data_IF_049494806482
#
_entry.id   IF_049494806482
#
_cell.length_a   1.000
_cell.length_b   1.000
_cell.length_c   1.000
_cell.angle_alpha   90.00
_cell.angle_beta   90.00
_cell.angle_gamma   90.00
#
_symmetry.space_group_name_H-M   'P 1'
#
loop_
_entity.id
_entity.type
_entity.pdbx_description
1 polymer ?
#
# COMPACT_ATOMS: atom_id res chain seq x y z
N UNK A 1 -28.52 77.13 21.70
CA UNK A 1 -29.04 75.65 20.91
C UNK A 1 -29.68 76.09 19.52
N UNK A 2 -29.32 75.22 18.26
CA UNK A 2 -29.13 74.27 18.54
C UNK A 2 -27.67 73.21 17.69
N UNK A 3 -27.49 72.27 17.16
CA UNK A 3 -28.25 71.25 17.14
C UNK A 3 -27.52 69.68 17.35
N UNK A 4 -28.60 68.86 17.81
CA UNK A 4 -27.77 67.58 17.96
C UNK A 4 -29.04 66.31 17.34
N UNK A 5 -28.67 66.00 16.75
CA UNK A 5 -29.21 65.06 15.92
C UNK A 5 -28.21 64.50 14.03
N UNK A 6 -27.85 63.19 13.82
CA UNK A 6 -27.44 62.54 12.66
C UNK A 6 -26.19 62.37 12.86
N UNK A 7 -25.89 61.15 14.20
CA UNK A 7 -24.14 60.38 14.18
C UNK A 7 -25.02 58.93 14.60
N UNK A 8 -25.94 58.41 14.70
CA UNK A 8 -26.36 56.99 14.85
C UNK A 8 -26.49 56.31 13.62
N UNK A 9 -26.98 56.53 12.48
CA UNK A 9 -26.90 55.98 11.28
C UNK A 9 -25.74 55.61 10.60
N UNK A 10 -24.32 56.08 11.08
CA UNK A 10 -23.33 56.44 10.31
C UNK A 10 -22.66 55.01 10.75
N UNK A 11 -22.23 55.25 11.96
CA UNK A 11 -21.82 54.29 13.10
C UNK A 11 -22.36 52.66 12.78
N UNK A 12 -23.28 52.31 12.83
CA UNK A 12 -24.02 50.83 12.09
C UNK A 12 -23.63 50.67 11.16
N UNK A 13 -23.26 51.40 10.44
CA UNK A 13 -23.04 51.01 8.95
C UNK A 13 -21.92 50.53 8.50
N UNK A 14 -20.71 50.99 9.43
CA UNK A 14 -19.10 50.90 9.43
C UNK A 14 -18.84 49.64 10.00
N UNK A 15 -19.67 49.53 11.17
CA UNK A 15 -19.36 48.30 11.81
C UNK A 15 -19.76 46.79 11.29
N UNK A 16 -20.89 46.79 10.89
CA UNK A 16 -21.35 45.78 10.25
C UNK A 16 -20.43 45.44 8.40
N UNK A 17 -19.85 46.36 8.42
CA UNK A 17 -19.02 46.37 6.92
C UNK A 17 -17.64 45.84 7.35
N UNK A 18 -17.36 45.96 8.29
CA UNK A 18 -15.92 45.69 9.01
C UNK A 18 -16.20 44.06 9.55
N UNK A 19 -17.27 43.89 9.97
CA UNK A 19 -17.66 42.28 10.25
C UNK A 19 -17.90 41.65 9.69
N UNK A 20 -18.56 41.67 8.23
CA UNK A 20 -18.46 41.13 6.71
C UNK A 20 -16.86 40.89 6.57
N UNK A 21 -16.53 42.07 6.30
CA UNK A 21 -15.25 41.99 5.68
C UNK A 21 -14.06 40.99 6.48
N UNK A 22 -13.86 41.10 7.83
CA UNK A 22 -13.29 40.27 8.68
C UNK A 22 -13.83 38.05 8.13
N UNK A 23 -15.38 38.47 8.37
CA UNK A 23 -15.92 37.00 8.15
C UNK A 23 -15.33 36.30 6.97
N UNK A 24 -15.10 37.35 5.53
CA UNK A 24 -15.04 37.02 4.36
C UNK A 24 -13.64 37.03 4.56
N UNK A 25 -13.12 37.50 5.44
CA UNK A 25 -11.62 36.99 5.58
C UNK A 25 -11.06 35.85 5.86
N UNK A 26 -11.89 35.59 7.08
CA UNK A 26 -12.06 34.35 7.94
C UNK A 26 -12.04 32.92 6.76
N UNK A 27 -13.01 33.30 5.78
CA UNK A 27 -13.41 32.01 4.99
C UNK A 27 -12.38 32.33 3.70
N UNK A 28 -11.84 33.27 3.63
CA UNK A 28 -10.52 33.05 2.44
C UNK A 28 -9.48 32.48 3.40
N UNK A 29 -9.18 32.64 4.40
CA UNK A 29 -7.54 31.76 5.34
C UNK A 29 -7.86 30.55 5.40
N UNK A 30 -9.51 30.25 5.35
CA UNK A 30 -10.05 28.61 5.90
C UNK A 30 -9.73 28.22 4.44
N UNK A 31 -10.13 28.38 3.16
CA UNK A 31 -9.73 28.22 1.61
C UNK A 31 -8.24 28.31 1.40
N UNK A 32 -7.21 29.21 1.80
CA UNK A 32 -6.31 28.99 1.41
C UNK A 32 -5.35 27.74 2.03
N UNK A 33 -6.17 27.49 3.33
CA UNK A 33 -5.28 26.96 4.33
C UNK A 33 -6.05 25.06 3.68
N UNK A 34 -7.18 25.02 3.26
CA UNK A 34 -7.98 23.61 2.94
C UNK A 34 -6.47 23.81 1.66
N UNK A 35 -6.70 24.79 1.18
CA UNK A 35 -5.94 23.86 -0.50
C UNK A 35 -4.54 24.17 -0.05
N UNK A 36 -4.15 24.77 0.88
CA UNK A 36 -2.97 24.46 1.31
C UNK A 36 -2.13 23.22 1.24
N UNK A 37 -2.96 22.77 2.67
CA UNK A 37 -3.27 21.13 2.94
C UNK A 37 -3.09 20.14 1.85
N UNK A 38 -4.23 20.29 0.93
CA UNK A 38 -3.69 19.58 -0.40
C UNK A 38 -2.83 19.69 -1.02
N UNK A 39 -2.14 20.88 -0.93
CA UNK A 39 -0.90 20.90 -2.32
C UNK A 39 0.31 20.21 -1.14
N UNK A 40 0.36 20.35 0.31
CA UNK A 40 1.33 19.52 0.95
C UNK A 40 1.55 18.11 0.96
N UNK A 41 -0.17 17.34 1.01
CA UNK A 41 -0.60 16.12 1.12
C UNK A 41 -0.45 15.45 -0.14
N UNK A 42 -0.50 16.26 -1.24
CA UNK A 42 0.10 15.73 -2.77
C UNK A 42 1.22 15.75 -2.53
N UNK A 43 2.51 16.68 -1.99
CA UNK A 43 3.81 16.82 -2.18
C UNK A 43 4.16 15.42 -1.35
N UNK A 44 3.34 15.38 -0.28
CA UNK A 44 3.96 13.99 1.14
C UNK A 44 3.76 12.88 0.12
N UNK A 45 2.58 12.45 -0.53
CA UNK A 45 2.32 11.46 -1.31
C UNK A 45 2.89 10.90 -2.33
N UNK A 46 3.35 12.45 -3.09
CA UNK A 46 4.81 12.10 -3.79
C UNK A 46 5.76 11.99 -3.93
N UNK A 47 6.13 12.49 -2.04
CA UNK A 47 7.48 12.14 -1.96
C UNK A 47 8.09 10.91 -1.06
N UNK A 48 6.54 10.03 -0.99
CA UNK A 48 6.86 8.95 -0.08
C UNK A 48 6.56 7.74 -1.03
N UNK A 49 6.23 8.03 -2.54
CA UNK A 49 6.40 7.05 -3.36
C UNK A 49 7.74 6.68 -3.58
N UNK A 50 8.19 5.36 -3.55
CA UNK A 50 9.28 5.06 -3.74
C UNK A 50 10.08 5.90 -5.32
N UNK A 51 11.30 5.55 -5.27
CA UNK A 51 11.69 5.99 -6.69
C UNK A 51 12.02 4.54 -7.57
N UNK A 52 11.58 3.30 -6.98
CA UNK A 52 11.49 2.17 -8.03
C UNK A 52 9.91 1.99 -7.88
N UNK A 53 9.05 2.75 -7.87
CA UNK A 53 7.39 2.53 -8.86
C UNK A 53 7.25 2.09 -10.23
N UNK A 54 8.96 2.11 -10.65
CA UNK A 54 8.64 1.08 -12.01
C UNK A 54 8.76 -0.20 -11.76
N UNK A 55 9.35 -0.79 -10.75
CA UNK A 55 9.60 -1.83 -10.35
C UNK A 55 7.88 -2.25 -9.58
N UNK A 56 7.47 -1.66 -9.32
CA UNK A 56 6.20 -1.91 -8.71
C UNK A 56 4.66 -2.07 -10.12
N UNK A 57 5.49 -1.10 -11.07
CA UNK A 57 5.05 -0.86 -12.29
C UNK A 57 4.94 -2.63 -13.10
N UNK A 58 5.94 -2.67 -12.89
CA UNK A 58 6.08 -3.90 -13.54
C UNK A 58 6.10 -5.39 -13.11
N UNK A 59 5.53 -5.38 -11.41
CA UNK A 59 4.96 -6.30 -10.63
C UNK A 59 3.28 -6.85 -11.29
N UNK A 60 2.84 -6.03 -11.91
CA UNK A 60 1.02 -6.11 -13.18
C UNK A 60 1.71 -6.82 -13.96
N UNK A 61 2.81 -7.19 -14.42
CA UNK A 61 3.90 -8.32 -15.59
C UNK A 61 3.41 -9.51 -15.08
N UNK A 62 3.32 -9.62 -13.99
CA UNK A 62 3.42 -11.29 -13.00
C UNK A 62 2.10 -11.43 -12.90
N UNK A 63 0.80 -10.93 -13.41
CA UNK A 63 -0.70 -10.74 -13.57
C UNK A 63 -0.62 -12.67 -13.95
N UNK A 64 -1.36 -13.53 -13.80
CA UNK A 64 -1.69 -14.53 -14.31
C UNK A 64 -2.04 -14.64 -15.79
N UNK A 65 -2.85 -13.84 -15.96
CA UNK A 65 -3.20 -13.62 -17.44
C UNK A 65 -2.13 -12.90 -18.80
N UNK A 66 -1.43 -12.19 -17.94
CA UNK A 66 -0.17 -11.74 -18.25
C UNK A 66 0.52 -12.75 -18.91
N UNK A 67 1.06 -13.82 -17.87
CA UNK A 67 2.30 -14.97 -17.55
C UNK A 67 1.74 -16.07 -18.83
N UNK A 68 0.29 -16.17 -18.89
CA UNK A 68 -0.01 -17.41 -19.96
C UNK A 68 -0.19 -16.43 -21.32
N UNK A 69 0.12 -15.04 -21.81
CA UNK A 69 -0.21 -14.34 -22.76
C UNK A 69 1.10 -14.81 -23.49
N UNK A 70 0.98 -14.72 -24.94
CA UNK A 70 1.89 -14.83 -25.87
C UNK A 70 2.38 -13.74 -26.44
N UNK A 71 2.07 -12.37 -25.73
CA UNK A 71 3.22 -11.06 -26.18
C UNK A 71 3.35 -11.02 -24.45
N UNK A 72 4.15 -11.12 -23.79
CA UNK A 72 4.62 -10.97 -22.31
C UNK A 72 5.98 -9.92 -22.54
N UNK A 73 6.19 -9.14 -21.48
CA UNK A 73 7.25 -8.30 -21.39
C UNK A 73 8.06 -9.11 -20.55
N UNK A 74 9.48 -8.71 -20.97
CA UNK A 74 10.69 -9.63 -20.75
C UNK A 74 10.99 -9.19 -18.93
N UNK A 75 11.19 -10.06 -18.31
CA UNK A 75 11.09 -9.94 -16.66
C UNK A 75 13.14 -9.23 -16.22
N UNK A 76 13.52 -9.13 -17.38
CA UNK A 76 14.99 -8.34 -17.17
C UNK A 76 15.19 -7.50 -16.91
N UNK A 77 14.02 -6.21 -17.09
CA UNK A 77 14.25 -4.96 -16.00
C UNK A 77 14.04 -5.25 -15.01
N UNK A 78 13.10 -6.17 -14.15
CA UNK A 78 12.77 -6.42 -12.73
C UNK A 78 14.17 -7.47 -12.46
N UNK A 79 14.51 -8.24 -13.21
CA UNK A 79 15.47 -8.82 -12.71
C UNK A 79 16.91 -7.89 -12.80
N UNK A 80 16.73 -6.80 -13.21
CA UNK A 80 18.18 -5.69 -12.69
C UNK A 80 18.22 -5.22 -11.73
N UNK A 81 16.89 -4.76 -11.40
CA UNK A 81 16.57 -3.90 -9.99
C UNK A 81 16.75 -5.10 -9.07
N UNK A 82 15.86 -5.59 -9.16
CA UNK A 82 15.84 -7.15 -7.78
C UNK A 82 16.97 -7.58 -8.25
N UNK A 83 18.24 -6.93 -7.72
CA UNK A 83 19.73 -8.06 -7.64
C UNK A 83 19.94 -8.79 -6.58
N UNK A 84 19.07 -9.26 -6.32
CA UNK A 84 18.77 -10.42 -5.41
C UNK A 84 18.73 -11.95 -5.75
N UNK A 85 19.75 -12.23 -6.41
CA UNK A 85 19.62 -13.82 -6.77
C UNK A 85 19.89 -14.77 -5.92
N UNK A 86 19.82 -14.78 -4.29
CA UNK A 86 18.86 -15.45 -3.71
C UNK A 86 17.62 -16.14 -3.32
N UNK A 87 16.84 -14.95 -4.06
CA UNK A 87 15.55 -15.32 -4.40
C UNK A 87 15.02 -16.25 -5.49
N UNK A 88 15.65 -16.12 -6.08
CA UNK A 88 15.44 -16.98 -7.79
C UNK A 88 16.29 -17.78 -8.29
N UNK A 89 17.47 -17.27 -8.12
CA UNK A 89 18.69 -18.32 -8.35
C UNK A 89 19.43 -17.56 -9.96
N UNK A 90 19.32 -18.09 -10.65
CA UNK A 90 19.85 -17.43 -11.91
C UNK A 90 19.09 -16.79 -13.31
N UNK A 91 18.80 -15.49 -13.25
CA UNK A 91 18.24 -14.79 -14.22
C UNK A 91 17.89 -15.03 -15.57
N UNK A 92 19.10 -15.80 -15.70
CA UNK A 92 18.54 -16.52 -17.64
C UNK A 92 17.43 -17.55 -17.10
N UNK A 93 17.85 -18.06 -16.39
CA UNK A 93 16.91 -19.59 -16.28
C UNK A 93 15.02 -18.81 -15.51
N UNK A 94 15.19 -17.86 -14.66
CA UNK A 94 13.85 -16.99 -14.52
C UNK A 94 12.88 -16.56 -16.16
N UNK A 95 13.90 -16.02 -16.72
CA UNK A 95 13.57 -15.92 -18.15
C UNK A 95 13.29 -16.77 -19.10
N UNK A 96 14.00 -17.84 -19.24
CA UNK A 96 13.44 -18.99 -20.00
C UNK A 96 12.45 -19.83 -19.74
N UNK A 97 11.85 -19.58 -18.17
CA UNK A 97 10.96 -20.46 -17.34
C UNK A 97 9.81 -19.47 -17.66
N UNK A 98 9.85 -18.67 -17.69
CA UNK A 98 8.94 -17.33 -17.82
C UNK A 98 8.42 -17.72 -19.23
N UNK A 99 9.33 -17.58 -20.07
CA UNK A 99 9.21 -17.85 -21.48
C UNK A 99 8.25 -19.32 -21.93
N UNK A 100 8.51 -20.60 -21.04
CA UNK A 100 7.93 -21.31 -21.66
C UNK A 100 6.50 -21.81 -20.88
N UNK A 101 6.08 -20.68 -19.79
CA UNK A 101 4.31 -20.54 -18.93
C UNK A 101 3.77 -20.72 -20.06
N UNK A 102 3.62 -20.35 -21.35
CA UNK A 102 2.29 -20.20 -21.99
C UNK A 102 2.05 -21.39 -22.78
N UNK A 103 3.22 -22.63 -22.49
CA UNK A 103 2.93 -23.50 -23.19
C UNK A 103 2.12 -24.65 -22.62
N UNK A 104 1.78 -24.47 -21.35
CA UNK A 104 0.85 -25.11 -20.83
C UNK A 104 -0.25 -24.74 -20.39
N UNK A 105 -1.19 -25.26 -20.40
CA UNK A 105 -2.52 -24.54 -19.80
C UNK A 105 -3.06 -24.70 -18.18
N UNK A 106 -3.37 -23.93 -17.27
CA UNK A 106 -3.22 -23.72 -15.59
C UNK A 106 -4.38 -23.60 -15.34
N UNK A 107 -5.02 -24.33 -14.13
CA UNK A 107 -6.11 -24.04 -13.83
C UNK A 107 -6.35 -23.10 -12.98
N UNK A 108 -5.73 -22.36 -12.22
CA UNK A 108 -5.83 -21.00 -11.72
C UNK A 108 -5.04 -19.94 -11.88
N UNK A 109 -6.44 -19.63 -12.95
CA UNK A 109 -5.63 -18.42 -13.82
C UNK A 109 -6.29 -16.83 -13.01
N UNK A 110 -6.97 -17.12 -12.00
CA UNK A 110 -8.18 -15.99 -11.53
C UNK A 110 -7.71 -15.14 -9.89
N UNK A 111 -6.39 -16.00 -9.70
CA UNK A 111 -5.63 -15.20 -8.24
C UNK A 111 -4.33 -15.68 -8.50
N UNK A 112 -3.43 -14.46 -8.47
CA UNK A 112 -1.56 -14.26 -8.70
C UNK A 112 -1.13 -15.87 -7.63
N UNK A 113 -2.01 -15.79 -6.24
CA UNK A 113 -1.24 -16.24 -5.33
C UNK A 113 -1.75 -18.19 -5.34
N UNK A 114 -2.63 -18.85 -6.04
CA UNK A 114 -3.00 -19.88 -6.36
C UNK A 114 -2.28 -20.24 -7.44
N UNK A 115 -2.42 -19.88 -8.38
CA UNK A 115 -1.40 -19.31 -10.21
C UNK A 115 -0.06 -20.22 -9.84
N UNK A 116 0.75 -18.78 -9.07
CA UNK A 116 1.89 -19.43 -8.95
C UNK A 116 2.25 -20.63 -7.82
N UNK A 117 1.40 -20.83 -6.75
CA UNK A 117 1.31 -22.31 -6.09
C UNK A 117 1.46 -23.30 -7.07
N UNK A 118 0.37 -23.40 -8.34
CA UNK A 118 0.43 -24.26 -8.86
C UNK A 118 1.69 -24.52 -10.09
N UNK A 119 2.12 -23.36 -10.63
CA UNK A 119 3.31 -23.55 -11.07
C UNK A 119 4.34 -23.86 -10.08
N UNK A 120 4.79 -23.71 -9.01
CA UNK A 120 5.92 -23.99 -7.87
C UNK A 120 5.70 -25.51 -7.86
N UNK A 121 4.42 -26.27 -7.94
CA UNK A 121 4.05 -27.55 -7.35
C UNK A 121 4.65 -28.64 -8.77
N UNK A 122 4.26 -27.81 -10.05
CA UNK A 122 4.56 -28.51 -11.30
C UNK A 122 6.22 -29.15 -11.48
N UNK A 123 6.36 -30.31 -11.57
CA UNK A 123 7.40 -31.44 -11.44
C UNK A 123 6.94 -31.67 -12.99
N UNK A 124 8.14 -32.13 -13.86
CA UNK A 124 8.50 -33.15 -14.57
C UNK A 124 8.42 -34.73 -14.36
N UNK A 125 8.29 -35.40 -15.46
CA UNK A 125 8.15 -36.88 -15.28
C UNK A 125 9.53 -37.02 -14.52
N UNK A 126 10.61 -36.96 -14.05
CA UNK A 126 11.46 -37.05 -13.52
C UNK A 126 11.56 -36.40 -12.04
N UNK A 127 10.58 -35.49 -11.47
CA UNK A 127 10.27 -34.98 -10.23
C UNK A 127 10.75 -33.73 -10.31
N UNK A 128 11.85 -33.44 -11.07
CA UNK A 128 11.79 -32.07 -10.99
C UNK A 128 10.97 -30.91 -11.16
N UNK A 129 11.40 -29.68 -10.26
CA UNK A 129 10.28 -28.33 -10.47
C UNK A 129 10.58 -27.52 -11.82
N UNK A 130 9.84 -27.52 -12.55
CA UNK A 130 10.29 -27.05 -14.15
C UNK A 130 9.93 -25.83 -14.19
N UNK A 131 9.03 -25.16 -13.44
CA UNK A 131 8.68 -23.44 -13.15
C UNK A 131 9.49 -23.01 -11.41
N UNK A 132 10.24 -23.73 -11.38
CA UNK A 132 10.53 -23.57 -9.55
C UNK A 132 11.16 -22.28 -9.17
N UNK A 133 12.18 -21.59 -10.55
CA UNK A 133 12.95 -19.88 -10.22
C UNK A 133 11.52 -18.69 -10.36
N UNK A 134 10.72 -19.23 -11.60
CA UNK A 134 10.35 -18.16 -11.79
C UNK A 134 9.19 -18.04 -10.27
N UNK A 135 8.48 -19.03 -10.43
CA UNK A 135 7.67 -19.14 -9.01
C UNK A 135 8.11 -18.70 -8.20
N UNK A 136 9.43 -18.72 -7.61
CA UNK A 136 9.89 -18.48 -6.47
C UNK A 136 9.90 -16.70 -6.84
N UNK A 137 10.49 -16.68 -7.70
CA UNK A 137 10.40 -15.08 -8.13
C UNK A 137 9.48 -14.28 -7.49
N UNK A 138 8.37 -14.67 -8.45
CA UNK A 138 6.78 -13.97 -8.82
C UNK A 138 6.48 -14.21 -6.88
N UNK A 139 6.37 -15.11 -6.32
CA UNK A 139 6.07 -15.27 -5.01
C UNK A 139 6.60 -13.83 -3.95
N UNK A 140 8.09 -14.16 -4.18
CA UNK A 140 8.89 -13.33 -3.10
C UNK A 140 8.28 -11.72 -3.83
N UNK A 141 8.32 -11.52 -5.09
CA UNK A 141 7.62 -10.15 -5.62
C UNK A 141 6.65 -9.57 -5.04
N UNK A 142 5.45 -11.01 -4.99
CA UNK A 142 4.30 -10.86 -4.89
C UNK A 142 3.73 -10.50 -2.88
N UNK A 143 4.73 -10.99 -2.32
CA UNK A 143 5.27 -10.32 -0.75
C UNK A 143 5.76 -9.50 -0.60
N UNK A 144 5.85 -8.99 -1.04
CA UNK A 144 6.31 -7.62 -0.62
C UNK A 144 5.58 -5.81 -0.65
N UNK A 145 5.37 -6.01 0.39
CA UNK A 145 4.11 -5.00 1.21
C UNK A 145 4.18 -3.65 0.01
N UNK A 146 3.41 -3.67 -0.49
CA UNK A 146 3.23 -2.33 -1.31
C UNK A 146 2.82 -1.52 -0.31
N UNK A 147 2.21 -1.06 0.94
CA UNK A 147 1.67 0.20 0.87
C UNK A 147 2.28 -0.11 3.18
N UNK A 148 2.47 0.79 3.69
CA UNK A 148 2.79 0.75 4.84
C UNK A 148 1.60 0.64 6.24
N UNK A 149 -0.05 0.63 5.18
CA UNK A 149 -0.72 0.66 6.08
C UNK A 149 -1.07 -0.18 7.16
N UNK A 150 -0.53 -1.95 6.67
CA UNK A 150 -0.71 -2.82 7.27
C UNK A 150 0.46 -2.67 8.78
N UNK A 151 1.30 -1.90 8.60
CA UNK A 151 2.44 -1.24 9.20
C UNK A 151 1.84 -0.26 10.70
N UNK A 152 1.22 0.70 10.21
CA UNK A 152 0.15 1.90 10.49
C UNK A 152 -0.67 1.66 11.24
N UNK A 153 -1.60 0.64 11.07
CA UNK A 153 -2.41 -0.22 11.70
C UNK A 153 -1.92 -0.86 12.71
N UNK A 154 -0.66 -1.84 12.45
CA UNK A 154 -0.15 -2.27 13.98
C UNK A 154 0.55 -1.33 14.80
N UNK A 155 0.85 0.15 14.20
CA UNK A 155 1.80 1.21 14.94
C UNK A 155 0.55 1.73 16.16
N UNK A 156 -0.87 1.85 15.49
CA UNK A 156 -2.08 2.53 15.81
C UNK A 156 -2.70 1.46 16.89
N UNK A 157 -2.13 -0.07 17.08
CA UNK A 157 -2.51 -0.97 18.01
C UNK A 157 -1.85 -0.65 19.13
N UNK A 158 -0.08 -0.55 18.39
CA UNK A 158 0.64 -0.51 19.54
C UNK A 158 0.37 1.06 20.29
N UNK A 159 0.34 2.07 19.93
CA UNK A 159 0.06 3.27 20.39
C UNK A 159 -1.53 3.12 21.21
N UNK A 160 -2.21 2.65 21.28
CA UNK A 160 -3.45 2.08 22.06
C UNK A 160 -2.97 1.14 23.57
N UNK A 161 -2.51 0.26 23.50
CA UNK A 161 -1.97 -0.90 24.24
C UNK A 161 -0.95 0.26 25.30
N UNK A 162 0.06 0.81 24.76
CA UNK A 162 0.78 1.71 24.82
C UNK A 162 0.36 2.78 26.07
N UNK A 163 -1.06 3.63 25.48
CA UNK A 163 -1.16 5.22 25.72
C UNK A 163 -2.30 4.88 26.51
N UNK A 164 -3.38 4.06 26.38
CA UNK A 164 -4.61 4.25 26.72
C UNK A 164 -5.12 3.62 27.88
N UNK A 165 -4.09 2.32 27.61
CA UNK A 165 -4.12 1.71 29.08
C UNK A 165 -3.34 1.95 30.28
N UNK A 166 -2.22 3.48 29.95
CA UNK A 166 -1.83 4.08 30.70
C UNK A 166 -0.90 3.40 31.38
N UNK A 167 -0.45 1.85 31.22
CA UNK A 167 0.70 1.00 31.36
C UNK A 167 1.79 1.41 31.20
N UNK A 168 2.56 1.58 31.59
CA UNK A 168 4.33 1.57 31.30
C UNK A 168 5.13 0.54 30.92
N UNK A 169 4.52 -0.47 30.25
CA UNK A 169 4.77 -1.46 29.46
C UNK A 169 6.24 -2.13 29.49
N UNK A 170 6.85 -2.92 29.79
CA UNK A 170 7.93 -3.34 29.39
C UNK A 170 8.12 -3.64 27.74
N UNK A 171 9.02 -3.19 27.17
CA UNK A 171 9.43 -3.12 25.56
C UNK A 171 8.88 -4.62 25.44
N UNK A 172 9.28 -6.28 26.30
CA UNK A 172 9.30 -7.00 26.21
C UNK A 172 7.98 -7.75 26.25
N UNK A 173 7.05 -7.36 27.46
CA UNK A 173 5.73 -7.60 27.32
C UNK A 173 4.64 -7.02 26.60
N UNK A 174 4.97 -5.89 25.59
CA UNK A 174 4.57 -5.39 25.04
C UNK A 174 4.88 -5.79 23.63
N UNK A 175 6.00 -6.48 22.92
CA UNK A 175 5.99 -7.38 22.10
C UNK A 175 5.33 -8.91 22.29
N UNK A 176 5.91 -9.44 23.49
CA UNK A 176 4.23 -10.63 23.45
C UNK A 176 3.35 -10.28 23.80
N UNK A 177 2.67 -9.19 23.63
CA UNK A 177 0.99 -8.92 23.69
C UNK A 177 0.91 -8.78 22.03
N UNK A 178 1.76 -7.99 21.20
CA UNK A 178 1.57 -8.05 19.60
C UNK A 178 1.49 -9.53 19.27
N UNK A 179 2.70 -9.93 19.54
CA UNK A 179 2.48 -11.78 18.85
C UNK A 179 1.37 -12.64 19.26
N UNK A 180 0.96 -12.49 20.37
CA UNK A 180 -0.26 -13.38 20.80
C UNK A 180 -1.65 -12.37 19.73
N UNK A 181 -1.61 -11.38 19.71
CA UNK A 181 -3.00 -10.69 19.02
C UNK A 181 -2.76 -11.08 17.71
N UNK A 182 -1.49 -11.17 17.22
CA UNK A 182 -1.58 -12.12 15.49
C UNK A 182 -1.95 -13.01 15.13
N UNK A 183 -1.78 -13.93 16.79
CA UNK A 183 -1.59 -15.05 16.21
C UNK A 183 -3.16 -15.54 16.68
N UNK A 184 -4.15 -14.80 17.23
CA UNK A 184 -5.47 -14.60 17.35
C UNK A 184 -6.08 -14.18 15.75
N UNK A 185 -5.66 -13.46 15.41
CA UNK A 185 -6.32 -12.70 14.43
C UNK A 185 -6.13 -13.96 12.70
N UNK A 186 -4.83 -14.38 13.22
CA UNK A 186 -4.77 -15.68 12.01
C UNK A 186 -5.27 -16.42 12.69
N UNK A 187 -5.56 -16.94 13.34
CA UNK A 187 -6.88 -18.16 13.74
C UNK A 187 -8.04 -17.91 13.00
N UNK A 188 -8.36 -16.68 13.52
CA UNK A 188 -9.83 -16.12 13.31
C UNK A 188 -9.71 -16.11 11.92
N UNK A 189 -8.96 -15.79 11.35
CA UNK A 189 -8.81 -15.91 9.49
C UNK A 189 -9.24 -17.60 9.01
N UNK A 190 -8.21 -18.06 9.34
CA UNK A 190 -7.90 -19.77 8.96
C UNK A 190 -9.92 -20.25 9.54
N UNK A 191 -10.02 -19.98 10.63
CA UNK A 191 -11.60 -20.34 10.51
C UNK A 191 -12.51 -19.87 9.91
N UNK A 192 -12.39 -19.20 9.28
CA UNK A 192 -13.86 -18.27 8.71
C UNK A 192 -12.98 -18.68 7.24
N UNK A 193 -12.08 -18.87 6.55
CA UNK A 193 -12.00 -19.18 5.52
C UNK A 193 -11.91 -20.91 5.17
N UNK A 194 -12.10 -21.81 6.44
CA UNK A 194 -12.39 -23.19 6.58
C UNK A 194 -14.40 -23.23 6.59
N UNK A 195 -14.80 -22.00 6.79
CA UNK A 195 -16.32 -22.28 6.56
C UNK A 195 -16.74 -22.11 5.63
N UNK A 196 -16.20 -21.93 4.64
CA UNK A 196 -16.55 -21.92 3.20
C UNK A 196 -16.23 -22.92 1.80
#
# INVERSE_FOLDING_TARGET
>A
MPKGEKISGYSQKYTTKLERDDELKDLKDVKERCKNFWCVLASEIQSRLPDNLNVLKMMANLHPKVATSQVKPSLNDILKSVNRTALYGNKDDVESEWNKLQNKSWSNVNTSEKFYSEVYDDCDSAGHKRFGNVAKFAMALLTVPTSNDSVERAFSTYSIVKSKLRNKLSLDLLQNLMMEQKKADDLFLALNDSAI
#
